data_IF_011165977657
#
_entry.id   IF_011165977657
#
_cell.length_a   1.000
_cell.length_b   1.000
_cell.length_c   1.000
_cell.angle_alpha   90.00
_cell.angle_beta   90.00
_cell.angle_gamma   90.00
#
_symmetry.space_group_name_H-M   'P 1'
#
loop_
_entity.id
_entity.type
_entity.pdbx_description
1 polymer ?
#
# COMPACT_ATOMS: atom_id res chain seq x y z
N UNK A 1 -11.92 9.37 -27.82
CA UNK A 1 -13.22 8.29 -26.77
C UNK A 1 -14.29 8.67 -26.00
N UNK A 2 -14.14 9.43 -25.19
CA UNK A 2 -15.19 10.00 -24.61
C UNK A 2 -16.52 10.78 -25.79
N UNK A 3 -15.65 11.55 -26.89
CA UNK A 3 -16.29 12.05 -27.74
C UNK A 3 -17.15 11.44 -28.67
N UNK A 4 -16.98 9.90 -28.88
CA UNK A 4 -17.25 8.94 -29.97
C UNK A 4 -18.60 8.49 -29.20
N UNK A 5 -18.31 8.27 -27.62
CA UNK A 5 -19.29 7.51 -26.51
C UNK A 5 -20.59 8.96 -26.55
N UNK A 6 -20.97 9.78 -26.95
CA UNK A 6 -21.83 11.30 -26.40
C UNK A 6 -21.93 10.99 -24.83
N UNK A 7 -20.42 10.51 -24.05
CA UNK A 7 -20.66 10.60 -22.27
C UNK A 7 -21.02 11.54 -21.69
N UNK A 8 -20.48 12.51 -22.37
CA UNK A 8 -21.11 13.66 -21.42
C UNK A 8 -23.11 14.00 -21.30
N UNK A 9 -23.44 13.48 -22.54
CA UNK A 9 -24.90 13.66 -23.43
C UNK A 9 -25.70 12.42 -21.96
N UNK A 10 -24.79 11.54 -22.23
CA UNK A 10 -25.39 9.97 -21.65
C UNK A 10 -25.59 10.00 -20.51
N UNK A 11 -24.29 10.78 -19.34
CA UNK A 11 -24.05 11.21 -17.90
C UNK A 11 -25.20 12.37 -17.56
N UNK A 12 -25.51 13.13 -18.82
CA UNK A 12 -26.67 14.23 -17.81
C UNK A 12 -27.78 13.48 -18.21
N UNK A 13 -28.42 12.72 -19.40
CA UNK A 13 -29.49 11.83 -19.06
C UNK A 13 -29.71 11.06 -17.97
N UNK A 14 -28.91 10.34 -17.59
CA UNK A 14 -29.12 9.82 -16.45
C UNK A 14 -29.10 10.67 -15.09
N UNK A 15 -28.29 11.75 -14.76
CA UNK A 15 -28.89 12.41 -13.51
C UNK A 15 -29.71 13.27 -13.96
N UNK A 16 -30.54 13.59 -15.16
CA UNK A 16 -31.96 14.74 -15.54
C UNK A 16 -32.81 13.23 -15.13
N UNK A 17 -32.35 12.13 -15.17
CA UNK A 17 -33.75 11.15 -14.46
C UNK A 17 -33.65 10.93 -12.85
N UNK A 18 -32.48 10.44 -12.88
CA UNK A 18 -31.95 10.10 -11.48
C UNK A 18 -30.68 11.00 -10.93
N UNK A 19 -31.03 12.01 -9.91
CA UNK A 19 -29.41 13.29 -9.87
C UNK A 19 -28.60 12.83 -8.62
N UNK A 20 -29.35 11.30 -8.20
CA UNK A 20 -28.18 10.84 -7.21
C UNK A 20 -27.62 9.50 -7.46
N UNK A 21 -27.98 9.42 -8.79
CA UNK A 21 -27.18 8.21 -8.99
C UNK A 21 -25.84 8.21 -9.30
N UNK A 22 -24.81 7.32 -8.90
CA UNK A 22 -23.20 7.38 -9.28
C UNK A 22 -23.03 6.33 -10.67
N UNK A 23 -22.09 7.52 -11.42
CA UNK A 23 -21.75 7.06 -12.64
C UNK A 23 -19.93 6.44 -12.32
N UNK A 24 -19.58 5.35 -12.99
CA UNK A 24 -18.24 5.04 -12.90
C UNK A 24 -17.65 5.90 -13.73
N UNK A 25 -15.98 5.98 -14.21
CA UNK A 25 -15.25 6.83 -14.88
C UNK A 25 -15.14 6.06 -16.25
N UNK A 26 -16.34 5.10 -16.84
CA UNK A 26 -15.63 3.91 -17.75
C UNK A 26 -16.46 4.45 -18.83
N UNK A 27 -17.11 5.49 -19.11
CA UNK A 27 -17.51 6.82 -20.35
C UNK A 27 -16.15 6.95 -20.95
N UNK A 28 -15.19 7.29 -20.40
CA UNK A 28 -13.77 8.19 -20.52
C UNK A 28 -14.10 9.78 -20.16
N UNK A 29 -14.92 9.57 -18.97
CA UNK A 29 -14.68 11.04 -18.69
C UNK A 29 -14.79 10.12 -16.75
N UNK A 30 -13.97 11.40 -15.73
CA UNK A 30 -13.43 10.92 -14.70
C UNK A 30 -14.89 10.47 -13.69
N UNK A 31 -16.20 11.29 -14.24
CA UNK A 31 -17.85 10.95 -14.02
C UNK A 31 -17.93 10.87 -12.77
N UNK A 32 -18.21 10.02 -11.51
CA UNK A 32 -18.76 10.39 -9.99
C UNK A 32 -17.43 9.50 -9.21
N UNK A 33 -16.74 8.30 -9.86
CA UNK A 33 -15.56 7.24 -8.89
C UNK A 33 -14.91 6.47 -10.33
N UNK A 34 -14.11 6.54 -9.71
CA UNK A 34 -12.62 5.81 -10.44
C UNK A 34 -13.42 3.91 -10.16
N UNK A 35 -12.42 3.37 -11.17
CA UNK A 35 -12.88 1.94 -11.50
C UNK A 35 -11.36 1.27 -10.99
N UNK A 36 -10.63 0.81 -10.27
CA UNK A 36 -9.50 -0.01 -10.50
C UNK A 36 -9.89 -1.69 -10.28
N UNK A 37 -9.27 -2.14 -11.31
CA UNK A 37 -10.02 -3.49 -11.42
C UNK A 37 -9.09 -4.31 -11.49
N UNK A 38 -8.83 -5.31 -10.64
CA UNK A 38 -8.49 -6.65 -10.32
C UNK A 38 -6.53 -6.24 -9.42
N UNK A 39 -6.58 -5.21 -9.18
CA UNK A 39 -5.95 -4.44 -8.65
C UNK A 39 -5.94 -3.43 -7.01
N UNK A 40 -5.50 -3.50 -6.44
CA UNK A 40 -5.55 -2.16 -4.94
C UNK A 40 -4.51 -1.66 -5.24
N UNK A 41 -5.11 0.13 -5.33
CA UNK A 41 -4.35 0.90 -5.76
C UNK A 41 -3.01 0.94 -4.55
N UNK A 42 -1.66 1.46 -5.03
CA UNK A 42 -0.39 1.34 -3.61
C UNK A 42 -1.09 2.70 -3.12
N UNK A 43 -1.43 3.21 -3.45
CA UNK A 43 -1.58 4.48 -2.30
C UNK A 43 -3.22 4.68 -2.49
N UNK A 44 -3.91 5.71 -1.45
CA UNK A 44 -5.45 6.57 -1.72
C UNK A 44 -5.30 7.15 -2.85
N UNK A 45 -6.02 6.86 -3.85
CA UNK A 45 -6.35 8.40 -5.35
C UNK A 45 -7.23 9.50 -4.89
N UNK A 46 -6.93 10.12 -5.25
CA UNK A 46 -7.66 11.13 -5.49
C UNK A 46 -9.14 11.65 -4.85
N UNK A 47 -9.18 10.73 -5.80
CA UNK A 47 -11.00 10.88 -6.14
C UNK A 47 -11.42 9.54 -5.74
N UNK A 48 -12.60 9.48 -5.81
CA UNK A 48 -13.45 8.39 -5.12
C UNK A 48 -13.25 7.30 -5.78
N UNK A 49 -13.17 5.90 -5.21
CA UNK A 49 -12.92 4.41 -6.09
C UNK A 49 -13.52 3.56 -5.44
N UNK A 50 -13.80 2.68 -6.16
CA UNK A 50 -14.33 1.28 -6.03
C UNK A 50 -13.27 0.43 -7.28
N UNK A 51 -12.84 -0.59 -6.06
CA UNK A 51 -12.00 -1.90 -6.64
C UNK A 51 -13.12 -2.63 -7.22
N UNK A 52 -13.35 -3.30 -8.56
CA UNK A 52 -14.33 -4.34 -8.66
C UNK A 52 -12.79 -5.82 -9.05
N UNK A 53 -13.04 -6.72 -8.46
CA UNK A 53 -12.11 -7.85 -7.97
C UNK A 53 -13.32 -9.20 -8.74
N UNK A 54 -12.65 -10.72 -9.25
CA UNK A 54 -13.28 -11.77 -9.34
C UNK A 54 -13.05 -12.74 -7.81
N UNK A 55 -13.92 -13.22 -7.28
CA UNK A 55 -13.51 -14.77 -6.17
C UNK A 55 -12.83 -15.56 -7.07
N UNK A 56 -12.28 -15.55 -8.57
CA UNK A 56 -11.51 -16.63 -8.88
C UNK A 56 -10.91 -16.02 -10.02
N UNK A 57 -10.39 -16.41 -10.85
CA UNK A 57 -9.73 -15.57 -12.00
C UNK A 57 -10.80 -14.98 -13.37
N UNK A 58 -12.06 -15.93 -13.17
CA UNK A 58 -13.25 -15.01 -14.30
C UNK A 58 -14.36 -14.22 -13.47
N UNK A 59 -14.65 -13.35 -14.23
CA UNK A 59 -16.37 -12.36 -14.33
C UNK A 59 -17.39 -13.53 -14.37
N UNK A 60 -17.45 -13.97 -15.38
CA UNK A 60 -18.55 -15.00 -15.66
C UNK A 60 -18.73 -16.22 -15.16
N UNK A 61 -18.98 -17.32 -14.81
CA UNK A 61 -18.87 -18.48 -14.49
C UNK A 61 -18.09 -19.61 -15.30
N UNK A 62 -16.91 -19.56 -14.67
CA UNK A 62 -15.91 -20.85 -15.76
C UNK A 62 -15.90 -22.37 -14.78
N UNK A 63 -16.21 -23.25 -15.39
CA UNK A 63 -16.22 -24.19 -14.83
C UNK A 63 -15.25 -25.08 -14.62
N UNK A 64 -14.00 -25.04 -15.48
CA UNK A 64 -12.77 -25.14 -15.48
C UNK A 64 -12.05 -23.99 -14.20
N UNK A 65 -12.61 -23.19 -13.90
CA UNK A 65 -11.69 -22.72 -13.19
C UNK A 65 -12.59 -22.75 -11.48
N UNK A 66 -11.30 -23.43 -10.85
CA UNK A 66 -11.69 -23.65 -9.48
C UNK A 66 -10.28 -22.44 -8.55
N UNK A 67 -9.43 -21.89 -8.91
CA UNK A 67 -8.76 -20.97 -8.39
C UNK A 67 -9.20 -20.22 -7.34
N UNK A 68 -10.46 -20.36 -6.52
CA UNK A 68 -10.47 -19.60 -5.43
C UNK A 68 -10.03 -18.64 -4.33
N UNK A 69 -10.05 -17.36 -4.43
CA UNK A 69 -9.78 -16.82 -3.39
C UNK A 69 -9.91 -17.37 -2.08
N UNK A 70 -9.13 -17.13 -0.68
CA UNK A 70 -9.66 -17.71 0.55
C UNK A 70 -10.43 -16.53 0.90
N UNK A 71 -11.16 -16.34 1.74
CA UNK A 71 -11.78 -15.43 2.78
C UNK A 71 -10.85 -14.91 3.23
N UNK A 72 -9.61 -15.22 4.21
CA UNK A 72 -8.21 -14.17 4.71
C UNK A 72 -7.94 -13.08 3.52
N UNK A 73 -7.56 -13.67 1.90
CA UNK A 73 -7.30 -12.88 0.85
C UNK A 73 -8.49 -11.79 0.89
N UNK A 74 -9.90 -12.25 0.31
CA UNK A 74 -11.03 -11.27 0.67
C UNK A 74 -11.46 -10.63 1.79
N UNK A 75 -10.97 -10.65 3.17
CA UNK A 75 -10.81 -9.90 4.26
C UNK A 75 -9.83 -8.82 4.57
N UNK A 76 -8.88 -9.60 4.38
CA UNK A 76 -7.47 -8.33 4.23
C UNK A 76 -7.63 -7.44 2.84
N UNK A 77 -8.27 -7.83 1.71
CA UNK A 77 -8.29 -6.73 0.30
C UNK A 77 -9.34 -5.83 1.08
N UNK A 78 -10.13 -6.27 1.53
CA UNK A 78 -11.31 -5.24 2.11
C UNK A 78 -10.63 -4.23 3.02
N UNK A 79 -10.37 -4.87 4.18
CA UNK A 79 -9.45 -3.51 5.25
C UNK A 79 -8.77 -2.72 4.44
N UNK A 80 -7.82 -3.38 3.33
CA UNK A 80 -7.02 -2.67 2.58
C UNK A 80 -7.31 -1.54 1.51
N UNK A 81 -8.59 -1.92 1.11
CA UNK A 81 -9.72 -0.80 0.38
C UNK A 81 -10.38 0.29 1.03
N UNK A 82 -10.61 -0.24 2.44
CA UNK A 82 -11.71 0.44 2.80
C UNK A 82 -10.17 1.53 3.89
N UNK A 83 -9.11 1.07 3.96
CA UNK A 83 -8.10 1.79 5.00
C UNK A 83 -7.42 3.09 3.76
N UNK A 84 -7.59 2.52 2.24
CA UNK A 84 -7.63 3.89 1.44
C UNK A 84 -8.81 4.40 1.33
N UNK A 85 -10.16 4.59 1.75
CA UNK A 85 -11.07 4.89 1.34
C UNK A 85 -11.85 4.58 0.34
N UNK A 86 -11.46 3.36 -0.29
CA UNK A 86 -12.65 3.12 -1.53
C UNK A 86 -13.34 2.15 -0.90
N UNK A 87 -13.76 1.48 -1.75
CA UNK A 87 -15.04 0.47 -1.65
C UNK A 87 -14.72 -1.22 -2.33
N UNK A 88 -14.97 -2.18 -1.95
CA UNK A 88 -14.66 -3.34 -2.49
C UNK A 88 -16.04 -3.56 -3.25
N UNK A 89 -15.77 -3.98 -4.66
CA UNK A 89 -16.92 -4.85 -5.31
C UNK A 89 -16.39 -6.34 -5.88
N UNK A 90 -16.57 -6.82 -4.62
CA UNK A 90 -16.57 -8.29 -5.34
C UNK A 90 -17.54 -9.13 -5.74
N UNK A 91 -17.18 -9.62 -7.37
CA UNK A 91 -17.92 -10.22 -7.79
C UNK A 91 -18.18 -12.07 -8.00
N UNK A 92 -19.54 -12.35 -8.23
CA UNK A 92 -19.56 -13.66 -8.11
C UNK A 92 -19.81 -14.15 -9.24
N UNK A 93 -19.60 -15.08 -10.03
CA UNK A 93 -20.30 -15.30 -11.30
C UNK A 93 -21.54 -16.71 -10.75
N UNK A 94 -22.52 -16.61 -10.73
CA UNK A 94 -23.61 -17.91 -11.22
C UNK A 94 -23.32 -18.85 -12.59
N UNK A 95 -23.75 -19.65 -11.87
CA UNK A 95 -23.85 -21.07 -12.95
C UNK A 95 -25.24 -20.61 -14.19
N UNK A 96 -25.49 -21.27 -14.88
CA UNK A 96 -26.38 -21.36 -16.08
C UNK A 96 -27.90 -21.74 -15.41
N UNK A 97 -27.78 -21.99 -14.20
CA UNK A 97 -28.94 -22.15 -13.38
C UNK A 97 -29.52 -21.08 -12.56
N UNK A 98 -28.60 -20.42 -12.24
CA UNK A 98 -28.66 -18.95 -11.59
C UNK A 98 -28.51 -19.04 -10.26
N UNK A 99 -27.45 -19.99 -10.06
CA UNK A 99 -26.85 -20.45 -8.60
C UNK A 99 -25.60 -19.88 -8.06
N UNK A 100 -24.74 -19.57 -6.99
CA UNK A 100 -23.70 -19.64 -6.69
C UNK A 100 -23.24 -20.97 -6.80
N UNK A 101 -21.61 -20.93 -7.47
CA UNK A 101 -20.84 -21.77 -7.31
C UNK A 101 -20.88 -22.68 -5.70
N UNK A 102 -20.80 -23.69 -5.78
CA UNK A 102 -20.99 -24.08 -4.57
C UNK A 102 -19.45 -23.76 -3.24
N UNK A 103 -18.94 -23.76 -4.24
CA UNK A 103 -17.03 -23.72 -3.83
C UNK A 103 -16.65 -22.16 -3.18
N UNK A 104 -17.49 -20.91 -3.75
CA UNK A 104 -17.68 -20.14 -2.99
C UNK A 104 -18.33 -19.33 -1.81
N UNK A 105 -19.88 -20.18 -1.50
CA UNK A 105 -20.32 -20.01 -0.88
C UNK A 105 -19.64 -19.96 0.53
N UNK A 106 -19.10 -21.35 1.17
CA UNK A 106 -18.27 -21.17 2.49
C UNK A 106 -17.37 -20.52 2.75
N UNK A 107 -16.85 -19.61 1.63
CA UNK A 107 -16.16 -18.91 1.66
C UNK A 107 -16.28 -17.18 2.14
N UNK A 108 -17.61 -16.86 1.05
CA UNK A 108 -18.53 -15.96 1.28
C UNK A 108 -18.90 -15.71 3.14
N UNK A 109 -19.57 -16.94 3.17
CA UNK A 109 -20.12 -17.26 4.86
C UNK A 109 -19.05 -16.86 5.76
N UNK A 110 -17.83 -17.23 5.52
CA UNK A 110 -16.79 -17.09 6.16
C UNK A 110 -16.30 -15.50 6.71
N UNK A 111 -16.14 -14.90 4.96
CA UNK A 111 -16.32 -13.76 5.08
C UNK A 111 -16.91 -12.74 6.01
N UNK A 112 -18.48 -13.21 5.90
CA UNK A 112 -19.56 -12.67 6.15
C UNK A 112 -19.81 -13.01 8.09
N UNK A 113 -19.12 -13.92 8.87
CA UNK A 113 -18.81 -14.06 9.77
C UNK A 113 -17.98 -13.33 10.90
N UNK A 114 -17.12 -12.92 9.77
CA UNK A 114 -15.51 -12.15 10.01
C UNK A 114 -16.40 -10.47 10.24
N UNK A 115 -17.21 -10.13 9.37
CA UNK A 115 -17.99 -8.55 9.37
C UNK A 115 -19.00 -8.81 10.35
N UNK A 116 -19.64 -9.63 10.85
CA UNK A 116 -21.01 -9.49 11.89
C UNK A 116 -20.30 -9.22 13.15
N UNK A 117 -18.78 -9.70 13.50
CA UNK A 117 -18.09 -9.39 14.35
C UNK A 117 -16.98 -7.94 14.07
N UNK A 118 -16.59 -7.78 13.51
CA UNK A 118 -15.49 -6.87 13.04
C UNK A 118 -16.08 -5.62 11.90
N UNK A 119 -17.21 -5.62 11.47
CA UNK A 119 -17.94 -4.41 10.62
C UNK A 119 -17.71 -2.95 10.81
N UNK A 120 -18.00 -2.84 12.00
CA UNK A 120 -17.80 -1.72 12.85
C UNK A 120 -16.40 -0.96 12.18
N UNK A 121 -15.51 -1.69 11.81
CA UNK A 121 -14.34 -1.17 11.16
C UNK A 121 -13.97 -1.05 9.58
N UNK A 122 -15.38 -1.39 9.06
CA UNK A 122 -15.52 -1.48 7.75
C UNK A 122 -16.25 -0.26 7.48
N UNK A 123 -17.95 -0.30 8.04
CA UNK A 123 -18.88 0.41 7.30
C UNK A 123 -18.97 1.70 8.09
N UNK A 124 -18.95 2.66 7.54
CA UNK A 124 -18.94 4.25 8.09
C UNK A 124 -18.02 4.46 8.42
N UNK A 125 -16.56 4.15 7.98
CA UNK A 125 -14.91 4.25 8.52
C UNK A 125 -14.55 4.93 7.33
N UNK A 126 -13.56 6.14 7.06
CA UNK A 126 -12.71 6.62 6.46
C UNK A 126 -11.38 6.18 6.15
N UNK A 127 -10.55 6.42 5.58
CA UNK A 127 -9.20 6.20 5.62
C UNK A 127 -8.59 6.27 6.52
N UNK A 128 -7.57 5.15 6.91
CA UNK A 128 -6.64 5.31 7.95
C UNK A 128 -5.17 6.62 7.73
N UNK A 129 -4.82 7.21 8.71
CA UNK A 129 -3.92 7.93 8.30
C UNK A 129 -2.55 7.29 7.78
N UNK A 130 -2.49 6.61 8.14
CA UNK A 130 -0.81 5.83 7.75
C UNK A 130 -0.71 5.37 6.08
N UNK A 131 0.45 5.45 5.36
CA UNK A 131 0.55 5.20 3.90
C UNK A 131 1.00 3.48 4.25
N UNK A 132 1.37 2.93 5.35
CA UNK A 132 2.37 1.89 5.31
C UNK A 132 2.06 1.33 7.24
N UNK A 133 1.57 0.27 7.25
CA UNK A 133 1.78 -0.43 8.78
C UNK A 133 2.69 -1.88 8.74
N UNK A 134 3.54 -2.44 9.26
CA UNK A 134 4.00 -3.43 9.15
C UNK A 134 3.15 -4.67 9.61
N UNK A 135 2.60 -4.63 9.85
CA UNK A 135 1.49 -5.63 10.62
C UNK A 135 0.05 -5.53 10.09
N UNK A 136 -0.29 -4.85 9.00
CA UNK A 136 -1.68 -4.76 8.38
C UNK A 136 -2.06 -3.37 8.12
N UNK A 137 -3.40 -2.78 8.67
CA UNK A 137 -4.33 -1.38 7.65
C UNK A 137 -4.52 -1.18 8.82
N UNK A 138 -5.26 0.44 8.51
CA UNK A 138 -5.89 1.37 9.18
C UNK A 138 -7.15 1.86 8.72
N UNK A 139 -8.46 1.49 9.39
CA UNK A 139 -9.44 2.41 9.13
C UNK A 139 -9.89 3.46 9.88
N UNK A 140 -10.86 4.78 10.00
CA UNK A 140 -10.58 5.69 10.77
C UNK A 140 -12.11 6.32 11.06
N UNK A 141 -12.61 6.82 12.04
CA UNK A 141 -13.77 7.37 12.45
C UNK A 141 -13.31 8.52 13.19
N UNK A 142 -14.21 9.46 13.15
CA UNK A 142 -13.84 10.63 14.17
C UNK A 142 -13.38 9.86 15.40
N UNK A 143 -12.09 10.44 16.42
CA UNK A 143 -11.47 9.78 17.51
C UNK A 143 -11.56 8.74 17.77
N UNK A 144 -11.54 7.63 16.63
CA UNK A 144 -11.01 6.49 16.82
C UNK A 144 -10.25 6.14 15.68
N UNK A 145 -9.24 5.27 15.58
CA UNK A 145 -8.68 4.06 14.81
C UNK A 145 -9.03 3.04 15.16
N UNK A 146 -8.98 1.85 13.98
CA UNK A 146 -9.19 1.07 13.63
C UNK A 146 -8.25 0.19 13.41
N UNK A 147 -7.21 -0.57 13.53
CA UNK A 147 -6.27 -1.46 13.69
C UNK A 147 -6.09 -2.79 13.04
N UNK A 148 -6.09 -2.98 11.97
CA UNK A 148 -6.59 -4.54 11.13
C UNK A 148 -5.44 -4.99 11.22
N UNK A 149 -4.77 -6.44 11.86
CA UNK A 149 -3.92 -7.13 12.83
C UNK A 149 -4.15 -8.25 11.90
N UNK A 150 -3.12 -7.91 10.90
CA UNK A 150 -2.97 -8.89 9.90
C UNK A 150 -1.91 -10.32 10.49
N UNK A 151 -0.64 -9.57 10.72
CA UNK A 151 0.44 -10.05 11.43
C UNK A 151 0.43 -10.13 12.99
N UNK A 152 -0.09 -10.83 13.69
CA UNK A 152 0.10 -10.30 15.04
C UNK A 152 1.11 -10.81 15.82
N UNK A 153 1.55 -9.47 16.55
CA UNK A 153 2.47 -9.64 17.61
C UNK A 153 2.85 -10.42 18.56
N UNK A 154 4.16 -10.69 19.28
CA UNK A 154 4.18 -11.35 20.61
C UNK A 154 4.28 -10.11 21.56
N UNK A 155 2.90 -9.93 22.11
CA UNK A 155 2.32 -9.51 23.52
C UNK A 155 2.85 -7.73 23.17
N UNK A 156 2.81 -7.34 22.21
CA UNK A 156 3.29 -5.79 21.85
C UNK A 156 2.70 -5.33 20.60
N UNK A 157 1.97 -4.72 20.46
CA UNK A 157 2.01 -3.63 19.01
C UNK A 157 2.56 -2.61 18.79
N UNK A 158 3.35 -2.42 17.61
CA UNK A 158 3.90 -0.81 17.95
C UNK A 158 2.93 -0.37 16.55
N UNK A 159 2.50 1.01 17.12
CA UNK A 159 1.80 1.94 16.51
C UNK A 159 2.66 3.34 15.94
N UNK A 160 3.67 3.19 14.59
CA UNK A 160 4.16 3.81 14.47
C UNK A 160 4.46 5.24 13.84
N UNK A 161 4.67 6.53 14.51
CA UNK A 161 4.28 7.48 13.56
C UNK A 161 3.25 8.21 14.14
N UNK A 162 2.22 7.94 15.07
CA UNK A 162 1.18 8.48 15.66
C UNK A 162 1.20 9.67 16.57
N UNK A 163 0.94 10.70 16.15
CA UNK A 163 1.54 11.93 17.16
C UNK A 163 0.46 12.36 18.20
N UNK A 164 -1.14 11.68 18.06
CA UNK A 164 -2.35 11.95 18.81
C UNK A 164 -2.01 11.48 20.25
N UNK A 165 -2.69 12.65 21.13
CA UNK A 165 -3.14 11.89 21.93
C UNK A 165 -3.71 10.61 22.19
N UNK A 166 -3.71 9.35 22.60
CA UNK A 166 -4.20 8.09 22.79
C UNK A 166 -5.30 8.48 23.98
N UNK A 167 -6.46 7.42 24.14
CA UNK A 167 -7.04 6.96 24.87
C UNK A 167 -7.30 5.31 25.17
N UNK A 168 -8.20 5.07 25.51
CA UNK A 168 -8.35 3.34 25.65
C UNK A 168 -8.33 2.72 24.18
N UNK A 169 -7.49 1.51 24.32
CA UNK A 169 -7.62 0.62 23.69
C UNK A 169 -8.18 -0.57 23.52
N UNK A 170 -8.70 -1.87 22.55
CA UNK A 170 -10.10 -2.84 23.63
C UNK A 170 -9.80 -3.71 21.73
N UNK A 171 -9.92 -5.33 21.92
CA UNK A 171 -10.39 -5.72 20.73
C UNK A 171 -11.86 -5.54 20.67
N UNK A 172 -12.03 -5.63 18.85
CA UNK A 172 -13.03 -5.43 18.59
C UNK A 172 -14.43 -6.16 18.68
N UNK A 173 -13.29 -7.42 18.57
CA UNK A 173 -14.24 -8.64 19.34
C UNK A 173 -14.86 -9.22 20.42
N UNK A 174 -13.94 -8.14 21.58
CA UNK A 174 -14.06 -8.76 23.20
C UNK A 174 -15.15 -7.98 23.10
N UNK A 175 -16.58 -8.65 23.85
CA UNK A 175 -17.79 -8.37 23.94
C UNK A 175 -17.97 -7.21 25.27
N UNK A 176 -16.50 -7.10 26.11
CA UNK A 176 -16.61 -6.62 27.73
C UNK A 176 -15.56 -5.44 27.10
N UNK A 177 -14.70 -5.72 25.50
CA UNK A 177 -14.24 -4.37 25.72
C UNK A 177 -12.88 -4.18 26.62
N UNK A 178 -12.34 -5.07 27.22
CA UNK A 178 -11.35 -4.80 28.15
C UNK A 178 -10.31 -3.90 27.76
N UNK A 179 -9.83 -3.26 28.72
CA UNK A 179 -8.98 -2.32 28.18
C UNK A 179 -7.13 -2.98 27.65
N UNK A 180 -7.07 -2.89 26.77
CA UNK A 180 -4.94 -2.93 26.83
C UNK A 180 -5.04 -1.80 27.01
N UNK A 181 -3.51 -2.29 27.66
CA UNK A 181 -2.04 -1.27 28.10
C UNK A 181 -1.41 -0.60 26.62
N UNK A 182 -1.69 0.67 27.15
CA UNK A 182 -1.22 1.74 25.83
C UNK A 182 0.12 3.06 26.68
N UNK A 183 1.31 2.49 26.09
CA UNK A 183 2.05 3.11 26.18
C UNK A 183 2.72 4.07 25.16
N UNK A 184 2.91 5.04 25.63
CA UNK A 184 3.96 5.76 24.08
C UNK A 184 5.63 5.34 24.54
N UNK A 185 6.00 5.20 23.25
CA UNK A 185 7.59 5.12 23.77
C UNK A 185 8.63 6.70 22.68
N UNK A 186 9.33 6.41 22.97
CA UNK A 186 10.50 7.73 22.78
C UNK A 186 9.93 7.88 20.52
N UNK A 187 10.24 9.04 20.62
CA UNK A 187 10.10 8.97 18.77
C UNK A 187 8.78 8.56 18.51
N UNK A 188 7.31 9.02 18.81
CA UNK A 188 6.19 8.71 18.59
C UNK A 188 5.65 7.70 18.04
N UNK A 189 6.18 6.88 18.60
CA UNK A 189 5.71 5.07 18.50
C UNK A 189 4.40 4.91 20.40
N UNK A 190 3.57 4.38 19.30
CA UNK A 190 2.67 4.08 20.48
C UNK A 190 2.52 2.93 20.90
N UNK A 191 2.47 2.02 21.69
CA UNK A 191 2.70 0.87 21.97
C UNK A 191 1.51 -0.31 22.92
N UNK A 192 0.77 -0.77 22.06
CA UNK A 192 -0.45 -1.47 22.75
C UNK A 192 0.27 -3.16 23.17
N UNK A 193 -0.03 -3.13 24.67
CA UNK A 193 -0.31 -4.76 24.88
C UNK A 193 -1.13 -5.22 24.37
N UNK A 194 -0.57 -6.56 23.97
CA UNK A 194 -1.92 -7.71 23.37
C UNK A 194 -1.62 -8.77 23.53
N UNK A 195 -2.79 -9.75 23.69
CA UNK A 195 -2.57 -10.98 23.81
C UNK A 195 -1.81 -11.99 22.80
N UNK A 196 -0.92 -13.13 23.49
CA UNK A 196 0.42 -13.72 22.95
C UNK A 196 -0.60 -14.69 21.87
N UNK A 197 -2.10 -14.97 21.76
CA UNK A 197 -2.50 -15.37 20.56
C UNK A 197 -3.07 -14.03 19.85
N UNK A 198 -3.52 -14.26 18.69
CA UNK A 198 -4.59 -13.42 18.04
C UNK A 198 -5.93 -13.91 18.13
N UNK A 199 -7.19 -13.04 18.63
CA UNK A 199 -8.14 -13.33 18.81
C UNK A 199 -9.19 -13.81 17.13
N UNK A 200 -8.41 -13.34 16.02
CA UNK A 200 -8.66 -13.53 14.77
C UNK A 200 -7.84 -14.08 14.05
N UNK A 201 -7.56 -14.79 13.11
CA UNK A 201 -6.11 -15.37 12.36
C UNK A 201 -6.40 -15.01 10.94
N UNK A 202 -7.23 -14.59 10.78
CA UNK A 202 -7.47 -13.30 9.27
C UNK A 202 -6.74 -12.08 9.44
N UNK A 203 -7.40 -11.59 10.68
CA UNK A 203 -7.66 -9.86 10.45
C UNK A 203 -7.99 -9.64 12.09
N UNK A 204 -7.42 -9.55 13.01
CA UNK A 204 -7.40 -8.93 14.76
C UNK A 204 -7.89 -7.43 14.38
N UNK A 205 -8.92 -6.98 15.18
CA UNK A 205 -8.98 -5.44 14.94
C UNK A 205 -8.92 -4.75 16.54
N UNK A 206 -7.93 -3.82 16.37
CA UNK A 206 -7.34 -3.30 17.92
C UNK A 206 -8.67 -2.11 17.36
N UNK A 207 -9.80 -1.39 18.36
CA UNK A 207 -10.10 0.29 18.43
C UNK A 207 -9.04 1.12 19.79
N UNK A 208 -8.92 2.21 18.81
CA UNK A 208 -7.36 2.96 19.59
C UNK A 208 -8.46 4.34 19.31
N UNK A 209 -8.73 4.89 20.38
CA UNK A 209 -8.96 6.21 20.54
C UNK A 209 -8.12 6.97 20.81
N UNK A 210 -8.55 8.18 20.22
CA UNK A 210 -7.42 9.48 19.76
C UNK A 210 -8.08 10.70 20.16
N UNK A 211 -7.33 11.75 20.30
CA UNK A 211 -7.92 13.00 20.74
C UNK A 211 -7.61 13.99 19.54
N UNK A 212 -8.61 14.31 18.67
CA UNK A 212 -8.72 15.00 17.13
C UNK A 212 -8.67 14.68 16.26
N UNK A 213 -8.28 15.00 15.50
CA UNK A 213 -8.08 14.28 13.97
C UNK A 213 -7.19 13.40 13.84
N UNK A 214 -7.09 12.03 13.10
CA UNK A 214 -5.61 11.27 13.18
C UNK A 214 -4.79 12.02 12.32
N UNK A 215 -3.97 12.19 13.23
CA UNK A 215 -1.96 13.03 12.58
C UNK A 215 -1.13 11.99 12.49
N UNK A 216 -0.37 11.43 11.50
CA UNK A 216 0.78 10.64 11.91
C UNK A 216 2.10 11.08 10.96
N UNK A 217 3.03 11.21 11.50
CA UNK A 217 4.50 11.52 11.25
C UNK A 217 4.83 10.07 10.35
N UNK A 218 5.29 10.70 9.03
CA UNK A 218 6.30 9.45 8.27
C UNK A 218 7.45 8.61 9.37
N UNK A 219 7.00 7.66 9.58
CA UNK A 219 8.67 6.98 10.21
C UNK A 219 9.94 6.84 9.28
N UNK A 220 10.98 7.03 10.00
CA UNK A 220 12.13 6.83 8.98
C UNK A 220 12.11 4.96 9.37
N UNK A 221 12.67 4.59 7.81
CA UNK A 221 13.10 3.23 7.65
C UNK A 221 14.56 3.32 8.94
N UNK A 222 14.62 2.00 9.23
CA UNK A 222 15.65 1.21 10.21
C UNK A 222 16.24 0.45 9.77
N UNK A 223 17.55 0.31 10.51
CA UNK A 223 18.47 -0.33 9.64
C UNK A 223 17.49 -2.06 10.47
N UNK A 224 17.76 -3.53 10.11
CA UNK A 224 17.41 -4.44 10.32
C UNK A 224 18.51 -4.97 11.50
N UNK A 225 18.56 -6.52 12.46
CA UNK A 225 19.34 -6.83 13.11
C UNK A 225 20.67 -6.73 12.36
N UNK A 226 20.98 -7.32 11.52
CA UNK A 226 22.65 -6.73 10.85
C UNK A 226 23.02 -5.67 10.50
N UNK A 227 22.27 -4.48 10.74
CA UNK A 227 22.68 -2.84 10.59
C UNK A 227 22.16 -2.73 9.25
N UNK A 228 21.53 -3.48 8.64
CA UNK A 228 21.36 -3.00 7.18
C UNK A 228 20.15 -2.33 6.97
N UNK A 229 20.34 -0.89 6.02
CA UNK A 229 18.96 0.01 6.18
C UNK A 229 18.61 -0.56 4.45
N UNK A 230 17.64 -1.38 4.44
CA UNK A 230 16.72 -1.43 3.12
C UNK A 230 15.90 -0.50 2.77
N UNK A 231 15.84 0.22 1.62
CA UNK A 231 14.95 1.16 1.03
C UNK A 231 14.46 0.87 0.30
N UNK A 232 12.91 -0.13 0.52
CA UNK A 232 12.44 -1.10 -1.05
C UNK A 232 11.54 0.29 -1.86
N UNK A 233 11.38 0.04 -3.04
CA UNK A 233 10.47 0.31 -3.67
C UNK A 233 8.69 0.90 -3.10
N UNK A 234 8.08 -0.06 -3.02
CA UNK A 234 7.15 0.17 -1.49
C UNK A 234 7.20 1.37 -0.50
N UNK A 235 8.10 1.29 -0.12
CA UNK A 235 8.42 2.64 0.80
C UNK A 235 8.84 3.60 0.45
N UNK A 236 8.88 4.07 -0.93
CA UNK A 236 9.16 5.34 -1.88
C UNK A 236 8.19 6.64 -1.69
N UNK A 237 8.89 7.65 -1.54
CA UNK A 237 8.17 8.99 -1.63
C UNK A 237 8.56 9.18 -3.20
N UNK A 238 7.16 9.12 -3.89
CA UNK A 238 7.83 9.69 -5.54
C UNK A 238 6.77 11.23 -6.03
N UNK A 239 7.66 11.76 -6.52
CA UNK A 239 7.18 13.22 -6.55
C UNK A 239 7.69 12.93 -8.60
N UNK A 240 6.59 13.28 -8.42
CA UNK A 240 6.75 13.41 -10.37
C UNK A 240 5.31 12.61 -10.82
N UNK A 241 5.15 12.32 -11.95
CA UNK A 241 3.73 11.70 -12.79
C UNK A 241 3.95 10.49 -13.07
N UNK A 242 5.03 10.23 -14.07
CA UNK A 242 5.07 8.94 -14.83
C UNK A 242 5.79 7.95 -13.77
N UNK A 243 6.32 8.34 -12.70
CA UNK A 243 6.94 7.03 -11.80
C UNK A 243 6.37 6.59 -11.07
N UNK A 244 6.17 5.36 -11.06
CA UNK A 244 5.12 4.93 -9.72
C UNK A 244 5.37 3.75 -9.52
N UNK A 245 4.58 2.78 -8.28
CA UNK A 245 4.99 1.34 -8.21
C UNK A 245 4.09 0.53 -8.82
N UNK A 246 5.28 -0.29 -9.44
CA UNK A 246 4.05 -1.23 -9.92
C UNK A 246 5.21 -2.98 -9.18
N UNK A 247 4.95 -3.82 -10.01
CA UNK A 247 5.31 -4.99 -9.78
C UNK A 247 5.64 -5.87 -11.13
N UNK A 248 7.13 -6.25 -11.24
CA UNK A 248 7.31 -7.38 -12.34
C UNK A 248 7.96 -8.09 -12.33
N UNK A 249 7.31 -9.62 -12.55
CA UNK A 249 7.83 -10.80 -11.69
C UNK A 249 7.20 -11.25 -10.54
N UNK A 250 8.47 -11.11 -9.53
CA UNK A 250 8.01 -11.40 -8.00
C UNK A 250 8.22 -9.73 -6.98
N UNK A 251 9.08 -8.98 -8.22
CA UNK A 251 9.42 -8.18 -6.90
C UNK A 251 9.26 -6.48 -7.72
N UNK A 252 8.89 -6.28 -6.45
CA UNK A 252 7.80 -4.53 -6.22
C UNK A 252 9.23 -3.70 -7.11
N UNK A 253 8.77 -2.45 -7.91
CA UNK A 253 9.35 -1.75 -8.08
C UNK A 253 8.69 -0.66 -8.56
N UNK A 254 9.57 0.68 -8.68
CA UNK A 254 9.24 1.80 -9.11
C UNK A 254 9.33 1.36 -10.31
N UNK A 255 8.38 1.80 -11.77
CA UNK A 255 9.03 1.95 -12.84
C UNK A 255 7.69 2.71 -13.65
N UNK A 256 7.61 2.47 -14.98
CA UNK A 256 7.57 3.45 -15.72
C UNK A 256 7.81 4.85 -15.56
N UNK A 257 9.30 4.87 -14.92
CA UNK A 257 9.64 6.15 -14.92
C UNK A 257 10.18 6.62 -15.95
N UNK A 258 9.29 7.50 -16.92
CA UNK A 258 9.53 8.12 -18.13
C UNK A 258 9.99 9.38 -18.31
N UNK A 259 9.39 10.27 -17.58
CA UNK A 259 9.65 11.46 -17.18
C UNK A 259 11.17 11.76 -16.28
N UNK A 260 12.29 11.92 -16.57
CA UNK A 260 13.31 12.51 -15.84
C UNK A 260 13.39 13.25 -15.05
N UNK A 261 12.52 14.04 -14.93
CA UNK A 261 11.86 15.14 -13.79
C UNK A 261 11.46 14.86 -12.66
N UNK A 262 11.20 13.39 -12.40
CA UNK A 262 10.43 12.38 -11.68
C UNK A 262 11.59 12.40 -10.67
N UNK A 263 11.46 12.16 -9.48
CA UNK A 263 12.19 11.91 -7.86
C UNK A 263 11.88 10.71 -7.35
N UNK A 264 12.65 9.69 -6.59
CA UNK A 264 11.94 8.67 -5.89
C UNK A 264 13.34 8.91 -4.76
N UNK A 265 12.41 9.15 -3.46
CA UNK A 265 12.96 9.11 -1.72
C UNK A 265 12.72 8.67 -1.19
N UNK A 266 13.42 8.91 0.33
CA UNK A 266 13.20 7.97 1.17
C UNK A 266 13.79 8.37 2.69
N UNK A 267 12.96 8.53 3.67
CA UNK A 267 13.33 8.84 4.98
C UNK A 267 14.29 7.68 5.75
N UNK A 268 15.10 7.56 6.17
CA UNK A 268 15.69 6.47 6.99
C UNK A 268 16.81 7.35 8.06
N UNK A 269 16.75 6.22 9.00
CA UNK A 269 17.50 6.26 10.51
C UNK A 269 18.78 5.63 10.61
N UNK A 270 20.06 6.47 10.33
CA UNK A 270 21.29 5.55 11.01
C UNK A 270 21.39 6.01 12.11
N UNK A 271 21.60 4.51 13.11
CA UNK A 271 21.14 4.84 14.40
C UNK A 271 22.66 4.10 14.95
N UNK A 272 23.36 4.05 13.74
CA UNK A 272 25.11 4.30 14.42
C UNK A 272 25.94 4.87 13.60
N UNK A 273 26.56 5.89 13.47
CA UNK A 273 27.42 6.26 12.78
C UNK A 273 28.44 5.38 12.28
N UNK A 274 29.15 5.77 10.75
CA UNK A 274 30.02 5.16 10.03
C UNK A 274 29.91 5.30 9.07
N UNK A 275 30.98 4.32 8.06
CA UNK A 275 30.70 4.22 6.88
C UNK A 275 29.75 2.94 6.03
N UNK A 276 29.09 3.84 4.94
CA UNK A 276 28.00 2.34 4.41
C UNK A 276 28.22 2.30 3.28
N UNK A 277 28.12 1.14 2.82
CA UNK A 277 28.47 0.32 0.92
C UNK A 277 26.76 0.60 0.68
N UNK A 278 26.80 1.06 -0.56
CA UNK A 278 25.58 1.88 -1.14
C UNK A 278 25.18 1.11 -2.14
N UNK A 279 24.16 0.43 -2.98
CA UNK A 279 23.96 -0.70 -4.14
C UNK A 279 22.51 -0.33 -4.10
N UNK A 280 22.10 -0.60 -5.23
CA UNK A 280 20.80 -0.10 -5.84
C UNK A 280 20.62 -1.70 -6.73
N UNK A 281 19.23 -1.85 -6.70
CA UNK A 281 18.62 -2.84 -6.90
C UNK A 281 18.16 -2.83 -8.22
N UNK A 282 18.33 -3.16 -9.67
CA UNK A 282 17.66 -1.98 -10.92
C UNK A 282 17.74 -3.28 -11.83
N UNK A 283 16.31 -3.21 -12.82
CA UNK A 283 16.25 -4.31 -14.08
C UNK A 283 16.30 -2.60 -15.06
N UNK A 284 16.73 -3.22 -16.47
CA UNK A 284 16.64 -2.37 -17.79
C UNK A 284 16.71 -3.32 -18.64
N UNK A 285 15.29 -3.16 -19.98
CA UNK A 285 15.59 -3.73 -20.82
C UNK A 285 16.66 -3.63 -21.80
N UNK A 286 17.17 -4.50 -22.72
CA UNK A 286 17.84 -4.29 -23.77
C UNK A 286 17.12 -2.98 -24.71
N UNK A 287 17.98 -2.11 -25.14
CA UNK A 287 17.76 -1.24 -25.61
C UNK A 287 17.61 0.31 -25.41
N UNK A 288 17.07 0.43 -24.04
CA UNK A 288 16.61 1.07 -22.63
C UNK A 288 18.26 1.41 -21.45
N UNK A 289 18.49 1.15 -22.00
CA UNK A 289 19.94 1.48 -20.89
C UNK A 289 20.51 2.66 -21.47
N UNK A 290 21.45 3.49 -20.66
CA UNK A 290 22.29 4.85 -20.79
C UNK A 290 21.57 6.08 -20.06
N UNK A 291 20.41 5.74 -19.20
CA UNK A 291 19.70 6.55 -17.90
C UNK A 291 21.24 7.22 -17.21
N UNK A 292 21.69 8.13 -17.05
CA UNK A 292 22.63 8.65 -15.61
C UNK A 292 21.48 9.00 -14.50
N UNK A 293 21.70 8.75 -13.35
CA UNK A 293 21.03 9.25 -12.32
C UNK A 293 22.26 9.70 -10.72
N UNK A 294 21.66 10.53 -10.19
CA UNK A 294 22.74 10.59 -8.66
C UNK A 294 21.60 9.74 -7.90
N UNK A 295 22.27 9.47 -6.44
CA UNK A 295 21.90 9.63 -5.43
C UNK A 295 22.51 10.34 -4.76
N UNK A 296 21.14 10.85 -3.65
CA UNK A 296 21.54 11.94 -2.74
C UNK A 296 21.08 11.65 -1.58
N UNK A 297 22.25 11.98 -0.38
CA UNK A 297 22.29 11.95 1.15
C UNK A 297 22.35 13.32 1.67
N UNK A 298 21.64 14.77 1.63
CA UNK A 298 21.98 15.61 2.21
C UNK A 298 23.04 16.25 0.97
N UNK A 299 24.59 16.44 1.56
CA UNK A 299 25.46 17.20 0.31
C UNK A 299 26.38 15.87 -0.01
N UNK A 300 26.01 14.73 0.60
CA UNK A 300 26.72 12.95 -0.31
C UNK A 300 26.15 13.04 -1.39
N UNK A 301 27.32 12.38 -2.36
CA UNK A 301 26.34 11.91 -3.89
C UNK A 301 26.78 10.88 -4.64
N UNK A 302 26.45 9.85 -5.00
CA UNK A 302 26.81 9.00 -5.94
C UNK A 302 26.19 9.13 -7.07
N UNK A 303 26.90 8.73 -8.26
CA UNK A 303 26.60 8.38 -9.41
C UNK A 303 25.97 7.28 -10.01
N UNK A 304 25.49 6.93 -11.07
CA UNK A 304 25.24 5.96 -11.74
C UNK A 304 24.74 5.78 -13.30
N UNK A 305 25.06 4.90 -14.08
CA UNK A 305 24.29 4.99 -15.30
C UNK A 305 23.92 3.41 -15.41
N UNK A 306 22.76 3.25 -15.81
CA UNK A 306 22.00 2.25 -16.01
C UNK A 306 22.31 1.58 -17.18
N UNK A 307 22.75 0.29 -16.83
CA UNK A 307 23.15 -0.86 -17.74
C UNK A 307 21.91 -1.78 -18.16
N UNK A 308 21.95 -2.45 -19.15
CA UNK A 308 20.81 -3.28 -19.72
C UNK A 308 21.01 -4.37 -18.70
N UNK A 309 20.05 -4.92 -18.22
CA UNK A 309 19.96 -5.85 -18.01
C UNK A 309 19.23 -7.18 -18.09
N UNK A 310 18.88 -7.35 -19.37
CA UNK A 310 18.07 -8.03 -20.52
C UNK A 310 16.82 -8.41 -19.91
N UNK A 311 16.18 -7.24 -19.63
CA UNK A 311 14.62 -7.75 -19.49
C UNK A 311 14.74 -6.54 -18.24
N UNK A 312 13.11 -6.08 -18.31
CA UNK A 312 12.66 -4.90 -17.35
C UNK A 312 12.12 -5.79 -15.94
N UNK A 313 11.73 -7.67 -15.85
CA UNK A 313 12.32 -8.05 -14.76
C UNK A 313 13.66 -8.88 -14.27
N UNK A 314 14.45 -8.67 -14.79
CA UNK A 314 15.53 -9.27 -14.27
C UNK A 314 16.61 -7.94 -13.37
N UNK A 315 16.45 -8.51 -12.13
CA UNK A 315 16.76 -7.51 -11.40
C UNK A 315 18.48 -8.00 -11.36
N UNK A 316 19.01 -6.87 -10.91
CA UNK A 316 20.47 -6.77 -10.30
C UNK A 316 20.90 -6.03 -9.06
N UNK A 317 21.94 -6.34 -8.44
CA UNK A 317 22.53 -5.37 -7.58
C UNK A 317 23.53 -4.83 -8.13
N UNK A 318 24.05 -3.34 -8.35
CA UNK A 318 24.74 -2.66 -8.58
C UNK A 318 25.37 -1.77 -7.11
N UNK A 319 26.83 -1.94 -7.00
CA UNK A 319 27.25 -1.65 -6.20
C UNK A 319 27.84 0.53 -7.08
N UNK A 320 27.26 1.59 -5.86
CA UNK A 320 27.46 2.50 -6.25
C UNK A 320 28.74 3.37 -5.72
N UNK A 321 28.95 2.59 -4.41
CA UNK A 321 30.17 3.17 -3.72
C UNK A 321 29.49 3.38 -2.55
N UNK A 322 30.55 4.33 -1.15
CA UNK A 322 30.32 4.32 0.25
C UNK A 322 29.16 5.74 0.48
N UNK A 323 28.71 6.10 1.70
CA UNK A 323 28.21 7.14 2.74
C UNK A 323 28.78 7.03 3.64
N UNK A 324 29.53 7.74 4.03
CA UNK A 324 29.76 7.90 5.94
C UNK A 324 28.97 9.14 6.54
N UNK A 325 28.59 8.47 7.72
CA UNK A 325 27.56 9.10 8.07
C UNK A 325 28.46 9.61 9.70
N UNK A 326 28.42 10.96 10.26
CA UNK A 326 29.13 11.40 11.04
C UNK A 326 28.85 11.27 12.06
N UNK A 327 26.99 11.38 12.07
CA UNK A 327 25.95 11.29 13.16
C UNK A 327 25.22 10.65 13.10
N UNK A 328 24.58 9.69 14.13
CA UNK A 328 23.46 9.11 14.25
C UNK A 328 22.24 10.08 14.15
N UNK A 329 21.18 9.60 13.22
CA UNK A 329 19.71 10.41 13.03
C UNK A 329 18.82 10.15 12.11
N UNK A 330 18.66 11.19 11.59
CA UNK A 330 17.24 10.63 9.91
C UNK A 330 17.92 11.13 9.12
N UNK A 331 18.52 11.07 8.04
CA UNK A 331 18.51 11.49 7.18
C UNK A 331 17.53 10.72 5.71
N UNK A 332 17.29 11.82 4.66
CA UNK A 332 16.54 11.75 3.13
C UNK A 332 17.27 10.82 2.13
N UNK A 333 17.09 10.31 1.59
CA UNK A 333 18.23 9.55 0.61
C UNK A 333 16.90 10.05 -0.76
N UNK A 334 17.77 10.49 -1.61
CA UNK A 334 16.84 10.71 -3.16
C UNK A 334 17.59 9.95 -4.26
N UNK A 335 16.95 9.52 -5.14
CA UNK A 335 17.45 9.20 -6.67
C UNK A 335 16.74 9.83 -7.44
N UNK A 336 17.53 10.97 -8.30
CA UNK A 336 17.87 12.11 -9.16
C UNK A 336 18.22 11.59 -10.62
N UNK A 337 17.20 10.99 -11.58
CA UNK A 337 17.63 10.99 -13.11
C UNK A 337 18.02 12.18 -13.78
N UNK A 338 19.22 12.24 -14.63
CA UNK A 338 19.68 13.08 -15.23
C UNK A 338 18.85 13.53 -16.93
N UNK A 339 18.55 12.15 -17.44
CA UNK A 339 18.27 11.57 -18.44
C UNK A 339 17.40 10.03 -18.61
N UNK A 340 16.68 10.28 -19.52
CA UNK A 340 16.86 8.65 -20.06
C UNK A 340 16.55 8.06 -21.75
N UNK A 341 17.72 8.44 -21.99
CA UNK A 341 17.89 8.12 -23.61
C UNK A 341 17.16 6.91 -24.48
N UNK A 342 16.75 5.76 -23.56
CA UNK A 342 16.12 4.92 -23.60
C UNK A 342 14.49 4.82 -23.40
N UNK A 343 14.26 6.01 -23.53
CA UNK A 343 12.46 6.06 -22.94
C UNK A 343 12.18 5.41 -21.64
N UNK A 344 13.27 5.29 -20.50
CA UNK A 344 12.57 5.14 -19.23
C UNK A 344 14.04 5.12 -18.77
N UNK A 345 14.10 5.37 -17.20
CA UNK A 345 15.31 5.49 -16.61
C UNK A 345 15.58 4.18 -15.87
N UNK A 346 14.50 3.11 -15.32
CA UNK A 346 15.08 1.95 -14.97
C UNK A 346 13.61 1.15 -13.87
N UNK A 347 13.83 -0.09 -13.91
CA UNK A 347 13.11 -0.87 -12.29
C UNK A 347 13.53 -0.30 -11.35
N UNK A 348 13.42 0.26 -10.41
CA UNK A 348 14.26 0.36 -9.25
C UNK A 348 13.85 0.06 -8.03
N UNK A 349 14.08 -1.48 -7.14
CA UNK A 349 13.66 -2.07 -6.44
C UNK A 349 13.81 -1.97 -5.06
N UNK A 350 14.84 -1.27 -4.98
CA UNK A 350 15.53 -1.05 -3.64
C UNK A 350 16.87 -0.35 -3.77
N UNK A 351 17.38 0.70 -2.79
CA UNK A 351 18.74 0.56 -2.08
C UNK A 351 18.91 0.18 -0.78
N UNK A 352 20.25 -0.54 -0.95
CA UNK A 352 20.78 -0.95 0.35
C UNK A 352 21.89 -0.05 1.05
N UNK A 353 21.66 0.17 2.33
CA UNK A 353 23.04 0.78 3.07
C UNK A 353 23.41 -0.04 4.13
N UNK A 354 24.64 -0.89 4.15
CA UNK A 354 25.48 -1.68 4.62
C UNK A 354 26.65 -1.45 5.71
N UNK A 355 26.47 -1.35 6.34
CA UNK A 355 27.78 -0.80 7.44
C UNK A 355 28.95 -1.30 7.04
#
# INVERSE_FOLDING_TARGET
MAELLHAQETIDLVKSIQPNCLVNNRLGLPADYGTPEQYIPGRKPQHLFEVCMTTNGHWGYNKYDDNWKSAETLVRNLADIAGKGGNYLLNVGPTAEGVFPPAVVPILKEVGAWLAVNGESIYGTGPGPFAKLPWGRCTAKPGRLYLHVFDWPKGALEVPGLTNKTGKAWLLSDPEKKPLAVERKSGDTVVITVPEAAPDKIDSVIVLEIEGEPNVVAMPIRADGDGRIVLLAGDAEIAGETARLESRGREENIGFWTDPADRVGWRFEVGRPGTYRVAIRVACATGSEGAEYTVKVGGRLLSGKVASTGGWDKFVDVSLGEFTFEQAGVYALTVVPKNNPGGAVMNLARITLTP
#
